data_IF_179241838153
#
_entry.id   IF_179241838153
#
_cell.length_a   1.000
_cell.length_b   1.000
_cell.length_c   1.000
_cell.angle_alpha   90.00
_cell.angle_beta   90.00
_cell.angle_gamma   90.00
#
_symmetry.space_group_name_H-M   'P 1'
#
loop_
_entity.id
_entity.type
_entity.pdbx_description
1 polymer ?
#
# COMPACT_ATOMS: atom_id res chain seq x y z
N UNK A 1 14.08 20.00 11.58
CA UNK A 1 14.60 18.81 11.54
C UNK A 1 13.05 17.72 12.17
N UNK A 2 11.73 18.11 12.39
CA UNK A 2 10.80 16.91 12.59
C UNK A 2 10.17 16.21 12.02
N UNK A 3 10.68 16.13 10.75
CA UNK A 3 9.99 15.66 9.34
C UNK A 3 10.50 14.44 9.53
N UNK A 4 11.94 13.91 9.36
CA UNK A 4 12.38 12.80 9.04
C UNK A 4 12.25 11.59 10.56
N UNK A 5 11.38 11.79 11.54
CA UNK A 5 11.45 11.04 12.64
C UNK A 5 9.78 10.07 12.29
N UNK A 6 8.99 11.12 11.97
CA UNK A 6 7.70 11.10 11.65
C UNK A 6 7.17 9.89 10.77
N UNK A 7 8.02 10.24 9.67
CA UNK A 7 8.25 9.19 8.73
C UNK A 7 8.40 7.96 8.89
N UNK A 8 9.54 7.79 9.86
CA UNK A 8 10.65 6.09 10.18
C UNK A 8 9.14 5.75 10.95
N UNK A 9 8.48 6.44 12.18
CA UNK A 9 7.55 6.27 12.58
C UNK A 9 6.45 5.30 12.40
N UNK A 10 5.30 5.71 11.24
CA UNK A 10 5.09 5.50 10.49
C UNK A 10 5.02 4.32 9.50
N UNK A 11 5.96 4.24 9.07
CA UNK A 11 6.71 3.07 8.36
C UNK A 11 6.84 2.02 9.49
N UNK A 12 7.28 2.52 10.64
CA UNK A 12 7.71 1.30 11.69
C UNK A 12 6.23 0.57 12.04
N UNK A 13 5.53 1.50 12.36
CA UNK A 13 4.21 0.66 12.91
C UNK A 13 3.24 -0.24 11.80
N UNK A 14 3.28 0.24 10.38
CA UNK A 14 3.56 -0.31 9.54
C UNK A 14 3.62 -1.57 9.17
N UNK A 15 5.49 -1.89 9.19
CA UNK A 15 6.04 -2.66 9.49
C UNK A 15 5.15 -4.40 10.57
N UNK A 16 5.23 -3.32 12.17
CA UNK A 16 5.07 -4.19 12.74
C UNK A 16 3.60 -4.39 12.42
N UNK A 17 2.56 -3.27 12.62
CA UNK A 17 1.29 -4.37 12.40
C UNK A 17 1.29 -4.99 10.99
N UNK A 18 1.79 -5.13 9.86
CA UNK A 18 2.46 -6.05 8.49
C UNK A 18 2.73 -7.26 9.50
N UNK A 19 3.96 -7.56 10.34
CA UNK A 19 4.77 -8.31 10.89
C UNK A 19 3.71 -9.62 11.70
N UNK A 20 3.01 -8.68 12.59
CA UNK A 20 1.86 -9.53 13.18
C UNK A 20 0.21 -9.58 12.41
N UNK A 21 -0.11 -9.10 11.34
CA UNK A 21 -0.99 -9.29 10.51
C UNK A 21 -0.69 -10.89 9.79
N UNK A 22 -2.30 -11.59 9.62
CA UNK A 22 -2.14 -12.64 8.61
C UNK A 22 -1.73 -12.24 7.52
N UNK A 23 -2.26 -11.03 6.94
CA UNK A 23 -2.12 -10.46 5.46
C UNK A 23 -0.25 -10.56 5.44
N UNK A 24 0.36 -10.92 6.36
CA UNK A 24 1.79 -10.95 6.18
C UNK A 24 1.90 -12.72 5.55
N UNK A 25 1.42 -13.74 5.80
CA UNK A 25 1.44 -15.06 5.74
C UNK A 25 0.52 -14.99 4.86
N UNK A 26 -0.21 -14.86 4.41
CA UNK A 26 -1.81 -15.26 3.40
C UNK A 26 -0.91 -15.00 1.82
N UNK A 27 -1.47 -16.12 1.45
CA UNK A 27 -1.24 -16.11 -0.54
C UNK A 27 -1.96 -14.56 -0.62
N UNK A 28 -1.34 -13.83 -1.43
CA UNK A 28 -1.93 -12.48 -1.45
C UNK A 28 -1.65 -12.54 -3.34
N UNK A 29 -2.72 -12.53 -4.07
CA UNK A 29 -3.23 -12.48 -5.49
C UNK A 29 -3.62 -10.54 -5.60
N UNK A 30 -2.78 -10.06 -5.63
CA UNK A 30 -3.37 -8.35 -6.17
C UNK A 30 -3.09 -8.20 -7.87
N UNK A 31 -4.71 -8.08 -8.40
CA UNK A 31 -5.02 -7.29 -9.64
C UNK A 31 -5.53 -6.01 -9.34
N UNK A 32 -5.48 -5.42 -10.71
CA UNK A 32 -6.10 -4.39 -10.85
C UNK A 32 -6.38 -3.86 -12.48
N UNK A 33 -7.09 -2.86 -12.70
CA UNK A 33 -7.31 -2.41 -13.87
C UNK A 33 -7.25 -0.71 -13.71
N UNK A 34 -8.07 0.07 -14.93
CA UNK A 34 -7.86 1.38 -14.45
C UNK A 34 -8.73 2.26 -13.80
N UNK A 35 -9.72 1.37 -12.98
CA UNK A 35 -10.17 1.94 -12.00
C UNK A 35 -10.08 1.04 -10.73
N UNK A 36 -9.92 0.09 -10.63
CA UNK A 36 -9.95 -0.57 -9.54
C UNK A 36 -8.55 -1.33 -9.24
N UNK A 37 -8.38 -1.31 -7.77
CA UNK A 37 -7.44 -2.39 -7.29
C UNK A 37 -8.29 -3.78 -6.51
N UNK A 38 -7.84 -4.80 -7.15
CA UNK A 38 -8.87 -6.14 -6.68
C UNK A 38 -7.92 -6.91 -5.66
N UNK A 39 -8.11 -7.30 -4.40
CA UNK A 39 -7.27 -8.21 -3.64
C UNK A 39 -7.72 -9.31 -3.02
N UNK A 40 -7.08 -10.61 -3.16
CA UNK A 40 -7.71 -11.75 -3.33
C UNK A 40 -6.82 -12.42 -2.08
N UNK A 41 -7.10 -12.76 -0.82
CA UNK A 41 -6.45 -13.88 -0.05
C UNK A 41 -7.23 -14.82 0.38
N UNK A 42 -6.86 -15.84 1.09
CA UNK A 42 -7.73 -17.36 1.52
C UNK A 42 -8.70 -16.97 2.22
N UNK A 43 -9.13 -15.91 3.15
CA UNK A 43 -10.05 -15.37 3.46
C UNK A 43 -11.05 -14.22 2.51
N UNK A 44 -11.09 -14.28 1.69
CA UNK A 44 -12.35 -13.45 0.37
C UNK A 44 -11.11 -12.31 -0.10
N UNK A 45 -11.94 -11.85 -0.94
CA UNK A 45 -12.11 -10.73 -2.05
C UNK A 45 -12.49 -9.74 -1.57
N UNK A 46 -11.16 -8.39 -1.89
CA UNK A 46 -11.77 -6.80 -1.55
C UNK A 46 -11.64 -6.68 -2.45
N UNK A 47 -12.46 -5.21 -2.91
CA UNK A 47 -12.03 -4.38 -3.91
C UNK A 47 -12.36 -2.88 -3.54
N UNK A 48 -11.28 -2.02 -4.55
CA UNK A 48 -11.26 -0.91 -4.16
C UNK A 48 -10.92 0.17 -5.27
N UNK A 49 -11.47 1.29 -5.40
CA UNK A 49 -11.50 2.14 -6.82
C UNK A 49 -10.49 3.23 -6.14
N UNK A 50 -9.54 3.91 -7.25
CA UNK A 50 -8.58 4.33 -6.94
C UNK A 50 -8.81 5.95 -6.38
N UNK A 51 -9.87 6.46 -6.59
CA UNK A 51 -9.91 7.40 -5.96
C UNK A 51 -10.35 7.83 -4.32
N UNK A 52 -10.60 6.77 -3.89
CA UNK A 52 -10.44 6.73 -2.57
C UNK A 52 -9.39 6.23 -1.74
N UNK A 53 -8.44 6.12 -2.49
CA UNK A 53 -6.91 6.61 -1.60
C UNK A 53 -6.49 8.01 -2.19
N UNK A 54 -5.89 8.55 -0.89
CA UNK A 54 -5.49 10.18 -0.78
C UNK A 54 -3.71 9.93 -1.08
N UNK A 55 -2.97 9.07 -0.75
CA UNK A 55 -1.86 8.61 -1.27
C UNK A 55 -1.14 7.35 -1.02
N UNK A 56 0.39 7.25 -1.40
CA UNK A 56 0.86 6.08 -1.25
C UNK A 56 2.17 6.71 -0.89
N UNK A 57 3.10 4.88 -0.37
CA UNK A 57 4.60 5.19 -0.13
C UNK A 57 4.96 3.76 -0.49
N UNK A 58 6.05 3.49 -0.77
CA UNK A 58 7.13 2.28 -0.53
C UNK A 58 7.94 2.43 0.37
N UNK A 59 8.70 1.07 0.68
CA UNK A 59 9.90 0.51 1.07
C UNK A 59 10.48 -0.06 -0.03
N UNK A 60 11.32 -1.23 0.47
CA UNK A 60 12.30 -2.55 0.24
C UNK A 60 11.05 -3.50 -0.21
N UNK A 61 9.88 -3.85 1.28
CA UNK A 61 9.17 -4.88 1.29
C UNK A 61 7.73 -4.49 0.93
N UNK A 62 7.29 -3.26 1.16
CA UNK A 62 6.02 -3.01 1.09
C UNK A 62 5.56 -1.86 0.60
N UNK A 63 4.45 -1.99 -0.36
CA UNK A 63 3.58 -0.56 -1.25
C UNK A 63 2.42 -0.50 -0.09
N UNK A 64 2.22 0.70 0.47
CA UNK A 64 1.01 1.25 1.53
C UNK A 64 0.53 2.32 0.74
N UNK A 65 -0.85 1.93 0.69
CA UNK A 65 -1.94 3.46 -0.01
C UNK A 65 -2.74 3.57 1.02
N UNK A 66 -3.34 4.91 1.36
CA UNK A 66 -4.13 5.53 2.46
C UNK A 66 -5.39 5.94 2.11
N UNK A 67 -6.11 5.32 2.66
CA UNK A 67 -7.62 5.75 2.66
C UNK A 67 -7.63 7.48 3.84
N UNK A 68 -6.84 7.28 4.40
CA UNK A 68 -6.93 8.47 5.27
C UNK A 68 -5.82 8.43 6.39
N UNK A 69 -5.89 9.34 7.35
CA UNK A 69 -4.20 9.75 8.52
C UNK A 69 -3.95 7.93 9.19
N UNK A 70 -5.05 7.36 9.67
CA UNK A 70 -5.17 5.51 10.29
C UNK A 70 -5.62 5.03 9.11
N UNK A 71 -6.17 4.82 8.18
CA UNK A 71 -6.60 3.94 7.38
C UNK A 71 -5.78 3.64 6.02
N UNK A 72 -5.27 2.38 6.10
CA UNK A 72 -4.25 2.28 5.14
C UNK A 72 -4.15 0.34 4.27
N UNK A 73 -3.77 0.58 3.52
CA UNK A 73 -3.96 -0.91 3.27
C UNK A 73 -2.47 -1.39 2.60
N UNK A 74 -1.38 -1.96 3.33
CA UNK A 74 -0.15 -2.38 3.00
C UNK A 74 -0.22 -3.53 2.14
N UNK A 75 0.47 -3.20 0.92
CA UNK A 75 0.75 -4.79 -0.37
C UNK A 75 2.24 -5.05 -0.31
N UNK A 76 2.08 -6.36 0.29
CA UNK A 76 3.70 -6.70 0.32
C UNK A 76 4.24 -7.04 -1.00
N UNK A 77 5.39 -5.80 -1.20
CA UNK A 77 5.79 -6.46 -2.62
C UNK A 77 6.65 -7.91 -2.84
N UNK A 78 6.98 -8.82 -2.52
CA UNK A 78 6.73 -10.18 -2.53
C UNK A 78 5.58 -10.98 -3.46
N UNK A 79 4.78 -10.04 -3.50
CA UNK A 79 3.32 -10.57 -3.70
C UNK A 79 3.33 -10.42 -5.60
N UNK A 80 4.51 -9.34 -6.07
CA UNK A 80 4.58 -8.89 -7.37
C UNK A 80 5.88 -9.46 -7.76
N UNK A 81 5.67 -9.59 -9.37
CA UNK A 81 6.79 -9.40 -9.98
C UNK A 81 7.74 -8.50 -10.11
N UNK A 82 8.49 -7.51 -10.58
CA UNK A 82 9.27 -6.70 -10.43
C UNK A 82 8.34 -5.67 -11.64
N UNK A 83 8.21 -6.09 -12.42
CA UNK A 83 7.53 -5.93 -13.66
C UNK A 83 5.98 -5.74 -13.25
N UNK A 84 5.44 -5.95 -12.41
CA UNK A 84 4.59 -5.56 -11.55
C UNK A 84 4.27 -4.67 -10.73
N UNK A 85 5.36 -4.41 -9.64
CA UNK A 85 5.83 -3.31 -8.80
C UNK A 85 5.91 -1.91 -9.65
N UNK A 86 6.88 -2.40 -10.89
CA UNK A 86 6.54 -0.89 -11.68
C UNK A 86 5.26 -0.49 -12.55
N UNK A 87 4.37 -1.50 -13.06
CA UNK A 87 3.30 -0.93 -13.47
C UNK A 87 2.08 -0.44 -12.30
N UNK A 88 1.92 -1.20 -10.68
CA UNK A 88 1.38 -0.59 -10.20
C UNK A 88 1.83 0.96 -9.58
N UNK A 89 3.19 1.01 -9.97
CA UNK A 89 3.40 2.27 -9.47
C UNK A 89 3.27 3.74 -10.43
N UNK A 90 3.08 3.05 -11.65
CA UNK A 90 2.82 4.05 -12.93
C UNK A 90 1.24 4.17 -12.97
N UNK A 91 0.31 2.97 -12.49
CA UNK A 91 -1.30 3.23 -12.32
C UNK A 91 -1.29 3.73 -11.13
N UNK A 92 -0.74 3.87 -10.08
CA UNK A 92 -1.00 4.88 -8.79
C UNK A 92 -0.34 6.93 -9.35
N UNK A 93 0.40 6.54 -10.11
CA UNK A 93 0.77 7.90 -10.67
C UNK A 93 -0.18 8.31 -11.69
N UNK A 94 -1.14 7.66 -12.53
CA UNK A 94 -1.81 7.54 -13.36
C UNK A 94 -3.01 8.01 -13.07
N UNK A 95 -3.39 7.47 -12.03
CA UNK A 95 -4.89 7.89 -10.91
C UNK A 95 -4.49 8.94 -10.27
N UNK A 96 -3.74 9.91 -9.84
CA UNK A 96 -3.44 10.91 -9.55
C UNK A 96 -3.21 10.71 -8.48
N UNK A 97 -2.70 9.59 -7.58
CA UNK A 97 -2.46 9.07 -6.31
C UNK A 97 -1.29 9.90 -5.26
N UNK A 98 -1.06 11.04 -5.14
CA UNK A 98 0.24 11.30 -4.58
C UNK A 98 1.20 10.93 -3.80
N UNK A 99 2.48 10.52 -3.90
CA UNK A 99 3.45 9.98 -3.33
C UNK A 99 3.38 10.71 -1.61
N UNK A 100 3.28 9.90 -0.61
CA UNK A 100 3.30 10.54 0.68
C UNK A 100 4.91 10.75 1.04
N UNK A 101 5.08 12.33 0.70
CA UNK A 101 6.76 12.60 1.14
C UNK A 101 6.73 12.74 2.88
N UNK A 102 5.39 12.45 3.62
CA UNK A 102 5.29 12.80 4.75
C UNK A 102 3.69 12.08 4.86
N UNK A 103 3.84 11.24 6.51
CA UNK A 103 2.33 10.93 6.53
C UNK A 103 1.70 11.93 7.14
N UNK A 104 -0.10 11.75 7.20
CA UNK A 104 -0.54 13.06 7.56
C UNK A 104 -1.14 12.43 8.60
N UNK A 105 -0.34 13.07 9.69
CA UNK A 105 -1.11 12.97 11.08
C UNK A 105 -2.54 13.66 11.30
#
# INVERSE_FOLDING_TARGET
MGSFFLRKLAIYNTKKNLRISPFHNANLAVTWNEDTLSILNDTGFQRYEWPKFRMWTQDDLIFTLFFGPHLFLPLPKRAFTERQQENLTAQLNRANIPLATLMPF
#
